data_IF_726381743982
#
_entry.id   IF_726381743982
#
_cell.length_a   1.000
_cell.length_b   1.000
_cell.length_c   1.000
_cell.angle_alpha   90.00
_cell.angle_beta   90.00
_cell.angle_gamma   90.00
#
_symmetry.space_group_name_H-M   'P 1'
#
loop_
_entity.id
_entity.type
_entity.pdbx_description
1 polymer ?
#
# COMPACT_ATOMS: atom_id res chain seq x y z
N UNK A 1 -25.74 -17.66 -4.72
CA UNK A 1 -24.66 -18.07 -5.68
C UNK A 1 -23.40 -17.42 -5.64
N UNK A 2 -21.91 -18.05 -4.90
CA UNK A 2 -21.43 -17.73 -3.92
C UNK A 2 -20.20 -17.72 -5.40
N UNK A 3 -19.78 -16.56 -6.02
CA UNK A 3 -18.68 -16.37 -6.52
C UNK A 3 -17.95 -16.46 -5.97
N UNK A 4 -16.99 -17.53 -5.73
CA UNK A 4 -15.88 -17.74 -5.46
C UNK A 4 -14.49 -17.04 -6.49
N UNK A 5 -13.87 -16.24 -6.09
CA UNK A 5 -12.96 -15.47 -7.02
C UNK A 5 -11.56 -16.81 -6.77
N UNK A 6 -10.79 -16.85 -8.01
CA UNK A 6 -9.87 -17.14 -7.79
C UNK A 6 -8.44 -17.22 -6.49
N UNK A 7 -7.54 -17.37 -6.26
CA UNK A 7 -6.65 -17.34 -5.67
C UNK A 7 -5.46 -16.38 -6.83
N UNK A 8 -5.67 -16.90 -8.18
CA UNK A 8 -4.83 -15.84 -8.95
C UNK A 8 -5.50 -14.37 -9.23
N UNK A 9 -7.18 -14.41 -9.86
CA UNK A 9 -7.63 -13.35 -9.92
C UNK A 9 -7.52 -12.45 -8.77
N UNK A 10 -7.92 -12.97 -7.54
CA UNK A 10 -7.27 -12.12 -6.48
C UNK A 10 -5.91 -11.37 -6.19
N UNK A 11 -5.25 -12.65 -6.59
CA UNK A 11 -3.83 -11.75 -6.99
C UNK A 11 -3.50 -10.56 -7.41
N UNK A 12 -3.87 -10.70 -8.67
CA UNK A 12 -3.95 -10.00 -9.86
C UNK A 12 -4.43 -8.70 -9.45
N UNK A 13 -5.71 -8.95 -9.44
CA UNK A 13 -6.78 -7.50 -8.55
C UNK A 13 -5.88 -7.28 -7.20
N UNK A 14 -5.21 -7.42 -6.45
CA UNK A 14 -4.67 -7.06 -5.52
C UNK A 14 -3.30 -6.38 -5.95
N UNK A 15 -2.35 -6.96 -7.01
CA UNK A 15 -1.39 -6.54 -7.25
C UNK A 15 -1.52 -5.09 -8.03
N UNK A 16 -2.60 -5.34 -8.87
CA UNK A 16 -3.15 -3.98 -9.68
C UNK A 16 -3.74 -2.89 -9.17
N UNK A 17 -4.17 -3.23 -7.77
CA UNK A 17 -4.96 -1.92 -7.05
C UNK A 17 -3.86 -2.02 -5.84
N UNK A 18 -2.58 -2.50 -5.65
CA UNK A 18 -1.79 -2.15 -4.86
C UNK A 18 -0.84 -1.23 -5.60
N UNK A 19 -0.40 -1.64 -6.88
CA UNK A 19 0.27 -0.69 -7.72
C UNK A 19 0.05 0.67 -8.13
N UNK A 20 -1.29 0.70 -8.64
CA UNK A 20 -2.07 1.75 -8.76
C UNK A 20 -1.48 2.73 -7.76
N UNK A 21 -1.62 2.42 -6.56
CA UNK A 21 -1.68 3.16 -5.52
C UNK A 21 -0.11 3.45 -4.63
N UNK A 22 0.72 2.72 -5.22
CA UNK A 22 1.69 3.00 -5.24
C UNK A 22 2.81 3.92 -6.04
N UNK A 23 2.01 4.25 -7.00
CA UNK A 23 2.71 4.85 -8.08
C UNK A 23 1.73 6.49 -8.48
N UNK A 24 0.84 6.56 -7.29
CA UNK A 24 -0.19 7.99 -7.72
C UNK A 24 0.33 9.24 -7.64
N UNK A 25 0.91 9.15 -6.35
CA UNK A 25 1.94 10.27 -6.47
C UNK A 25 3.19 10.95 -7.37
N UNK A 26 3.70 9.82 -8.37
CA UNK A 26 4.59 9.27 -8.97
C UNK A 26 5.78 9.17 -8.79
N UNK A 27 5.94 8.51 -7.54
CA UNK A 27 6.90 7.79 -6.94
C UNK A 27 6.97 6.08 -7.29
N UNK A 28 8.20 5.59 -6.96
CA UNK A 28 8.25 4.18 -7.25
C UNK A 28 9.66 3.43 -5.87
N UNK A 29 8.07 3.84 -4.89
CA UNK A 29 9.31 3.17 -3.80
C UNK A 29 9.21 1.54 -3.62
N UNK A 30 10.63 1.07 -3.55
CA UNK A 30 10.68 -0.44 -2.81
C UNK A 30 10.17 -0.87 -2.10
N UNK A 31 9.81 0.22 -1.29
CA UNK A 31 9.41 -0.03 0.01
C UNK A 31 7.87 -0.65 0.17
N UNK A 32 7.24 0.32 -0.33
CA UNK A 32 5.93 0.37 -1.18
C UNK A 32 5.32 -0.87 -1.61
N UNK A 33 6.40 -1.52 -2.59
CA UNK A 33 5.92 -2.53 -3.36
C UNK A 33 6.42 -3.93 -2.05
N UNK A 34 7.35 -3.70 -1.63
CA UNK A 34 7.75 -4.81 -0.75
C UNK A 34 6.48 -5.01 0.36
N UNK A 35 6.11 -3.85 1.09
CA UNK A 35 4.99 -4.30 2.09
C UNK A 35 3.53 -4.66 1.35
N UNK A 36 3.60 -4.33 -0.09
CA UNK A 36 2.25 -5.21 -0.94
C UNK A 36 2.40 -6.57 -1.38
N UNK A 37 3.70 -6.80 -1.14
CA UNK A 37 4.03 -8.45 -1.24
C UNK A 37 3.95 -8.90 -0.01
N UNK A 38 4.14 -9.10 1.46
CA UNK A 38 4.13 -9.38 2.89
C UNK A 38 2.25 -9.02 3.17
N UNK A 39 1.84 -7.89 2.58
CA UNK A 39 0.38 -8.57 2.45
C UNK A 39 -0.35 -9.22 2.20
N UNK A 40 -0.37 -9.49 0.84
CA UNK A 40 -0.60 -10.57 -0.21
C UNK A 40 -0.65 -11.60 0.66
N UNK A 41 0.60 -12.18 1.49
CA UNK A 41 0.50 -13.55 2.24
C UNK A 41 -0.29 -13.40 3.22
N UNK A 42 -0.12 -12.36 4.50
CA UNK A 42 -0.11 -12.34 5.40
C UNK A 42 -1.90 -11.98 5.58
N UNK A 43 -2.51 -11.37 5.08
CA UNK A 43 -4.00 -10.33 4.98
C UNK A 43 -4.89 -11.27 3.75
N UNK A 44 -4.03 -11.43 2.96
CA UNK A 44 -5.22 -12.02 1.37
C UNK A 44 -4.95 -13.96 1.66
N UNK A 45 -3.79 -14.42 2.46
CA UNK A 45 -3.54 -15.76 2.10
C UNK A 45 -2.93 -16.00 1.15
N UNK A 46 -2.62 -15.48 0.22
CA UNK A 46 -2.22 -15.82 -1.15
C UNK A 46 -0.71 -16.49 -1.26
N UNK A 47 -0.24 -17.37 -1.98
CA UNK A 47 0.75 -18.38 -1.74
C UNK A 47 1.90 -17.30 -2.14
N UNK A 48 3.32 -17.65 -2.14
CA UNK A 48 4.51 -16.73 -2.78
C UNK A 48 4.64 -16.63 -4.13
N UNK A 49 4.47 -18.34 -4.61
CA UNK A 49 4.13 -18.84 -6.19
C UNK A 49 2.79 -17.99 -6.46
N UNK A 50 1.73 -17.62 -6.27
CA UNK A 50 0.91 -17.16 -6.83
C UNK A 50 0.62 -15.82 -6.84
N UNK A 51 1.53 -15.07 -5.88
CA UNK A 51 2.15 -13.91 -5.83
C UNK A 51 2.82 -13.66 -7.11
N UNK A 52 3.62 -14.36 -7.40
CA UNK A 52 5.07 -14.43 -8.48
C UNK A 52 4.59 -14.32 -9.61
N UNK A 53 3.25 -15.60 -10.04
CA UNK A 53 2.80 -15.62 -11.05
C UNK A 53 1.88 -14.03 -11.65
N UNK A 54 1.53 -13.66 -10.59
CA UNK A 54 0.86 -12.83 -10.51
C UNK A 54 1.08 -11.34 -11.47
N UNK A 55 2.54 -11.15 -10.51
CA UNK A 55 3.10 -10.23 -10.73
C UNK A 55 3.97 -9.87 -12.13
N UNK A 56 3.57 -11.20 -12.88
CA UNK A 56 4.27 -11.36 -14.47
C UNK A 56 4.51 -10.47 -15.57
N UNK A 57 4.86 -10.24 -15.92
CA UNK A 57 4.55 -8.92 -16.56
C UNK A 57 3.43 -9.01 -18.15
N UNK A 58 3.28 -10.58 -18.05
CA UNK A 58 2.56 -10.80 -19.22
C UNK A 58 0.67 -10.31 -18.23
N UNK A 59 0.60 -10.93 -17.29
CA UNK A 59 -0.35 -10.93 -16.66
C UNK A 59 -1.19 -9.53 -16.16
N UNK A 60 -0.15 -8.89 -16.07
CA UNK A 60 -0.24 -7.49 -15.22
C UNK A 60 -0.28 -6.37 -16.81
N UNK A 61 0.86 -6.62 -17.62
CA UNK A 61 0.56 -5.57 -18.65
C UNK A 61 -0.87 -5.69 -19.97
N UNK A 62 -1.64 -6.63 -19.69
CA UNK A 62 -2.77 -6.47 -20.34
C UNK A 62 -3.94 -5.93 -19.92
N UNK A 63 -4.09 -5.85 -18.45
CA UNK A 63 -4.95 -5.84 -17.73
C UNK A 63 -5.08 -3.92 -17.34
N UNK A 64 -6.52 -2.94 -17.33
CA UNK A 64 -6.34 -2.07 -17.30
C UNK A 64 -7.22 -1.68 -16.31
N UNK A 65 -7.42 -0.06 -15.25
CA UNK A 65 -7.46 0.01 -14.40
C UNK A 65 -9.12 -0.08 -14.49
N UNK A 66 -10.05 -0.11 -15.45
CA UNK A 66 -11.29 -0.44 -15.63
C UNK A 66 -11.55 -1.60 -15.42
N UNK A 67 -10.54 -3.11 -15.82
CA UNK A 67 -10.64 -4.05 -16.08
C UNK A 67 -10.86 -4.39 -14.00
N UNK A 68 -9.55 -3.76 -13.52
CA UNK A 68 -9.58 -3.49 -11.98
C UNK A 68 -10.76 -3.34 -10.99
N UNK A 69 -11.44 -2.14 -11.78
CA UNK A 69 -12.68 -1.89 -11.11
C UNK A 69 -13.66 -2.97 -11.41
N UNK A 70 -14.17 -3.48 -12.46
CA UNK A 70 -15.03 -4.53 -12.47
C UNK A 70 -14.68 -5.59 -11.98
N UNK A 71 -13.24 -6.01 -11.44
CA UNK A 71 -13.03 -6.94 -10.84
C UNK A 71 -13.52 -6.82 -9.87
N UNK A 72 -13.48 -5.82 -8.73
CA UNK A 72 -13.93 -5.01 -7.31
C UNK A 72 -15.05 -5.37 -7.29
N UNK A 73 -16.48 -5.27 -8.19
CA UNK A 73 -17.51 -5.63 -7.89
C UNK A 73 -18.31 -6.42 -7.51
N UNK A 74 -16.94 -7.27 -7.95
CA UNK A 74 -17.82 -9.02 -7.98
C UNK A 74 -17.29 -9.26 -6.96
N UNK A 75 -15.92 -8.59 -6.31
CA UNK A 75 -15.34 -9.58 -5.10
C UNK A 75 -16.39 -9.53 -3.92
N UNK A 76 -16.14 -11.05 -2.48
CA UNK A 76 -16.69 -10.68 -1.65
C UNK A 76 -16.55 -9.51 -0.79
N UNK A 77 -17.98 -9.00 -0.14
CA UNK A 77 -17.65 -7.90 0.85
C UNK A 77 -16.28 -7.58 1.73
N UNK A 78 -16.15 -9.00 2.56
CA UNK A 78 -14.76 -9.68 2.92
C UNK A 78 -13.74 -9.21 2.78
N UNK A 79 -13.65 -9.74 1.24
CA UNK A 79 -12.28 -9.44 0.41
C UNK A 79 -11.78 -8.23 0.33
N UNK A 80 -13.05 -7.31 -0.21
CA UNK A 80 -13.27 -5.94 -0.98
C UNK A 80 -12.17 -5.34 0.04
N UNK A 81 -13.10 -5.20 1.73
CA UNK A 81 -12.57 -4.67 3.10
C UNK A 81 -11.05 -4.61 3.26
N UNK A 82 -10.53 -6.33 2.97
CA UNK A 82 -9.41 -6.24 2.84
C UNK A 82 -8.26 -5.74 2.06
N UNK A 83 -8.84 -6.01 0.87
CA UNK A 83 -8.18 -4.85 -0.91
C UNK A 83 -8.16 -3.74 -0.22
N UNK A 84 -9.31 -3.15 0.49
CA UNK A 84 -9.37 -1.25 0.83
C UNK A 84 -8.01 -0.97 1.70
N UNK A 85 -8.33 -2.15 2.90
CA UNK A 85 -7.51 -2.02 4.08
C UNK A 85 -5.67 -1.91 3.42
N UNK A 86 -5.20 -2.69 2.89
CA UNK A 86 -3.87 -3.07 2.03
C UNK A 86 -3.90 -2.00 1.41
N UNK A 87 -4.61 -1.51 0.33
CA UNK A 87 -4.12 0.37 -0.53
C UNK A 87 -3.58 1.17 0.50
N UNK A 88 -4.87 1.47 1.31
CA UNK A 88 -4.79 2.65 2.43
C UNK A 88 -3.31 2.26 2.94
N UNK A 89 -3.11 1.09 3.30
CA UNK A 89 -1.85 0.73 4.16
C UNK A 89 -0.42 1.18 3.40
N UNK A 90 -0.14 1.20 2.34
CA UNK A 90 0.80 1.22 0.71
C UNK A 90 0.12 2.70 1.18
N UNK A 91 -0.05 3.63 0.73
CA UNK A 91 -1.10 4.97 1.23
C UNK A 91 -0.24 5.49 2.16
N UNK A 92 -0.55 5.30 3.36
CA UNK A 92 0.14 5.94 4.61
C UNK A 92 1.73 4.92 4.96
N UNK A 93 2.08 4.38 4.14
CA UNK A 93 3.21 4.51 4.44
C UNK A 93 4.61 5.92 4.62
N UNK A 94 3.92 6.74 3.89
CA UNK A 94 4.86 8.21 3.76
C UNK A 94 3.82 8.92 4.80
N UNK A 95 3.13 8.40 5.61
CA UNK A 95 2.54 9.08 6.77
C UNK A 95 1.27 10.71 6.41
N UNK A 96 1.40 10.91 4.90
CA UNK A 96 0.72 11.96 4.09
C UNK A 96 0.04 11.10 3.00
N UNK A 97 -1.51 11.43 2.38
CA UNK A 97 -1.90 10.87 1.11
C UNK A 97 -1.95 11.89 0.08
N UNK A 98 -1.53 11.91 -0.50
CA UNK A 98 -1.56 12.51 -1.91
C UNK A 98 -3.10 12.62 -2.75
N UNK A 99 -3.39 13.90 -3.80
CA UNK A 99 -4.93 14.03 -4.05
C UNK A 99 -5.17 12.58 -4.85
N UNK A 100 -4.33 12.01 -5.51
CA UNK A 100 -4.84 11.02 -6.88
C UNK A 100 -4.72 9.77 -5.62
N UNK A 101 -3.79 9.45 -4.26
CA UNK A 101 -3.77 8.20 -3.66
C UNK A 101 -5.28 8.27 -3.20
N UNK A 102 -6.05 9.78 -2.55
CA UNK A 102 -7.24 10.05 -1.86
C UNK A 102 -8.11 9.68 -3.32
N UNK A 103 -8.36 9.84 -4.65
CA UNK A 103 -8.88 9.89 -5.80
C UNK A 103 -8.99 8.17 -5.47
N UNK A 104 -7.89 7.66 -5.99
CA UNK A 104 -7.55 6.42 -6.16
C UNK A 104 -8.80 5.20 -5.31
N UNK A 105 -8.33 5.72 -3.93
CA UNK A 105 -8.73 5.14 -2.31
C UNK A 105 -10.73 5.52 -2.85
N UNK A 106 -10.98 6.33 -3.57
CA UNK A 106 -12.50 6.85 -3.51
C UNK A 106 -13.55 5.83 -4.70
N UNK A 107 -12.34 5.76 -5.73
CA UNK A 107 -12.85 4.89 -7.06
C UNK A 107 -12.91 3.64 -6.54
N UNK A 108 -12.10 2.89 -5.83
CA UNK A 108 -12.07 1.96 -5.11
C UNK A 108 -13.11 0.98 -4.12
N UNK A 109 -13.16 2.54 -3.02
CA UNK A 109 -14.65 2.29 -2.36
C UNK A 109 -15.67 2.46 -3.20
N UNK A 110 -16.48 3.15 -4.07
CA UNK A 110 -17.46 3.07 -5.00
C UNK A 110 -17.11 1.77 -5.27
N UNK A 111 -16.49 1.44 -6.32
CA UNK A 111 -16.79 0.15 -7.26
C UNK A 111 -16.81 -1.23 -5.80
N UNK A 112 -16.58 -1.24 -4.80
CA UNK A 112 -16.48 -1.72 -3.57
C UNK A 112 -17.71 -1.94 -2.71
N UNK A 113 -18.69 -0.89 -3.23
CA UNK A 113 -20.24 -0.43 -2.67
C UNK A 113 -19.74 0.30 -1.53
N UNK A 114 -18.97 0.42 -0.94
CA UNK A 114 -18.81 0.43 0.21
C UNK A 114 -19.23 1.79 1.42
N UNK A 115 -19.95 1.37 2.49
CA UNK A 115 -20.32 2.58 3.19
C UNK A 115 -19.31 3.40 3.91
N UNK A 116 -19.44 4.37 4.32
CA UNK A 116 -19.06 5.54 5.16
C UNK A 116 -17.97 4.58 6.43
N UNK A 117 -18.93 4.10 6.75
CA UNK A 117 -18.39 3.13 8.16
C UNK A 117 -17.01 2.28 7.76
N UNK A 118 -17.43 1.54 6.85
CA UNK A 118 -16.43 0.07 6.34
C UNK A 118 -15.42 0.97 5.96
N UNK A 119 -15.58 2.03 5.34
CA UNK A 119 -14.26 2.95 4.70
C UNK A 119 -13.40 3.50 5.67
N UNK A 120 -13.69 4.23 6.81
CA UNK A 120 -13.29 4.73 7.96
C UNK A 120 -12.99 3.49 8.80
N UNK A 121 -13.08 2.30 9.13
CA UNK A 121 -12.45 1.29 8.96
C UNK A 121 -11.45 0.55 8.79
N UNK A 122 -11.50 0.36 7.68
CA UNK A 122 -10.58 0.06 6.78
C UNK A 122 -9.43 0.79 6.36
N UNK A 123 -9.32 2.61 7.07
CA UNK A 123 -8.66 3.70 7.01
C UNK A 123 -7.88 3.68 8.11
N UNK A 124 -8.26 3.24 9.33
CA UNK A 124 -7.74 2.85 11.04
C UNK A 124 -7.23 1.15 11.14
N UNK A 125 -7.75 0.68 10.25
CA UNK A 125 -6.93 -0.67 10.40
C UNK A 125 -5.46 -0.24 9.56
N UNK A 126 -5.85 0.28 8.52
CA UNK A 126 -4.34 0.49 7.67
C UNK A 126 -3.42 1.30 8.46
N UNK A 127 -4.03 2.03 9.41
CA UNK A 127 -2.93 3.19 9.55
C UNK A 127 -2.12 2.25 10.88
N UNK A 128 -2.82 1.21 11.55
CA UNK A 128 -2.17 0.48 12.33
C UNK A 128 -1.41 -0.05 11.89
N UNK A 129 -1.41 -1.05 10.95
CA UNK A 129 -0.90 -1.90 10.11
C UNK A 129 0.46 -1.19 9.69
N UNK A 130 0.32 0.03 8.98
CA UNK A 130 1.64 0.75 8.41
C UNK A 130 2.54 1.42 9.29
N UNK A 131 2.02 1.40 10.48
CA UNK A 131 2.43 1.84 11.59
C UNK A 131 3.34 0.81 12.56
N UNK A 132 2.58 -0.71 12.28
CA UNK A 132 3.85 -1.88 12.69
C UNK A 132 4.66 -2.23 12.17
N UNK A 133 4.98 -1.85 10.05
CA UNK A 133 5.73 -1.80 9.27
C UNK A 133 6.89 -0.74 10.08
N UNK A 134 6.37 0.30 9.96
CA UNK A 134 7.70 1.61 10.18
C UNK A 134 8.27 1.74 11.01
N UNK A 135 8.33 0.66 12.16
CA UNK A 135 8.80 0.39 13.62
C UNK A 135 10.31 0.35 12.97
N UNK A 136 10.68 -0.21 11.87
CA UNK A 136 11.99 -0.61 11.60
C UNK A 136 12.95 0.17 10.70
N UNK A 137 12.20 1.65 10.12
CA UNK A 137 12.80 2.18 9.40
C UNK A 137 13.71 3.80 10.51
N UNK A 138 13.37 3.65 11.58
CA UNK A 138 13.53 4.32 12.61
C UNK A 138 15.43 4.29 13.47
N UNK A 139 15.68 3.07 13.17
CA UNK A 139 16.68 2.85 13.72
C UNK A 139 18.20 3.23 13.44
N UNK A 140 18.42 4.11 12.32
CA UNK A 140 19.37 4.48 11.34
C UNK A 140 19.50 6.04 11.16
N UNK A 141 19.21 6.85 12.53
CA UNK A 141 19.60 8.11 12.33
C UNK A 141 19.52 9.18 13.90
N UNK A 142 20.45 8.29 14.46
CA UNK A 142 20.44 9.40 16.08
C UNK A 142 22.05 8.49 16.57
N UNK A 143 22.98 8.94 15.63
CA UNK A 143 24.30 9.27 16.12
C UNK A 143 25.36 9.63 15.08
N UNK A 144 25.84 11.03 14.83
CA UNK A 144 26.45 11.91 15.88
C UNK A 144 25.87 13.16 15.30
N UNK A 145 25.34 13.82 16.09
CA UNK A 145 25.69 15.73 16.20
C UNK A 145 26.65 15.91 17.68
N UNK A 146 27.58 16.08 17.97
CA UNK A 146 28.40 16.45 19.04
C UNK A 146 28.73 17.76 18.84
N UNK A 147 28.08 18.45 19.62
CA UNK A 147 28.40 19.97 20.14
C UNK A 147 29.38 20.35 20.20
N UNK A 148 30.21 21.54 19.53
CA UNK A 148 31.64 22.14 19.76
C UNK A 148 31.99 22.19 21.53
N UNK A 149 32.85 22.84 21.50
CA UNK A 149 33.32 24.30 22.44
C UNK A 149 34.10 25.78 21.07
N UNK A 150 33.79 26.17 21.27
CA UNK A 150 34.01 28.10 21.29
C UNK A 150 35.51 28.09 21.81
N UNK A 151 36.10 28.84 21.17
CA UNK A 151 37.46 29.53 20.87
C UNK A 151 37.31 30.51 20.29
N UNK A 152 37.34 32.00 21.18
CA UNK A 152 37.96 32.99 20.26
C UNK A 152 38.66 33.90 21.40
N UNK A 153 39.69 34.74 21.03
CA UNK A 153 40.15 35.33 19.48
C UNK A 153 41.51 35.73 19.66
N UNK A 154 42.11 36.25 18.79
CA UNK A 154 43.33 36.28 17.96
C UNK A 154 44.05 37.30 19.11
N UNK A 155 45.53 37.37 18.96
CA UNK A 155 45.97 38.75 18.32
C UNK A 155 47.41 38.51 17.80
N UNK A 156 47.48 39.67 16.54
CA UNK A 156 48.35 39.51 15.47
C UNK A 156 50.17 40.27 16.27
N UNK A 157 50.86 39.66 15.69
CA UNK A 157 52.04 40.55 16.04
C UNK A 157 52.78 40.29 14.82
#
# INVERSE_FOLDING_TARGET
MSSTVSEKELATLWFLAARAMAVADGGTSITRQGAGGLYAQAILGLSEEVCAEAKSDDSLATLTLLDCLSMLAHVPAEVGEKIMTGVMMIAYSDRSMHPLEVRWASMLASALSMSVDDFQRCCVNARVISGMLGTHASVEQTSESSDSPDSGPEPSA
#
